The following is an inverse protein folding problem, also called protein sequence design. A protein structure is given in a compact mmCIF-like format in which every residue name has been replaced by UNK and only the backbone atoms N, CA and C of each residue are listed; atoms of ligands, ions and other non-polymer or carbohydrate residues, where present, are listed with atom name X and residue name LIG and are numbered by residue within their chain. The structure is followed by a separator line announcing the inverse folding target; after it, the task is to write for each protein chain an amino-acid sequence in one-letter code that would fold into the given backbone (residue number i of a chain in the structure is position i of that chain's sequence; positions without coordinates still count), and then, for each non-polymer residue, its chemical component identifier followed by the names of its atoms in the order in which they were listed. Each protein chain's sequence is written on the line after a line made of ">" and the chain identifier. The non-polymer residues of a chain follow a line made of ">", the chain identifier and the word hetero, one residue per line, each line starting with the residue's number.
data_IF_690675656833
#
_entry.id   IF_690675656833
#
_cell.length_a   1.000
_cell.length_b   1.000
_cell.length_c   1.000
_cell.angle_alpha   90.00
_cell.angle_beta   90.00
_cell.angle_gamma   90.00
#
_symmetry.space_group_name_H-M   'P 1'
#
loop_
_entity.id
_entity.type
_entity.pdbx_description
1 polymer ?
#
# COMPACT_ATOMS: atom_id res chain seq x y z
N UNK A 1 -16.36 -3.66 -12.29
CA UNK A 1 -16.75 -3.47 -10.89
C UNK A 1 -15.33 -3.25 -10.33
N UNK A 2 -15.29 -2.74 -8.99
CA UNK A 2 -14.19 -2.64 -7.83
C UNK A 2 -14.57 -2.72 -6.85
N UNK A 3 -13.21 -3.25 -5.81
CA UNK A 3 -13.10 -3.51 -4.53
C UNK A 3 -11.91 -3.60 -3.66
N UNK A 4 -12.40 -3.48 -2.49
CA UNK A 4 -11.43 -2.91 -1.80
C UNK A 4 -10.85 -4.07 -0.71
N UNK A 5 -9.52 -4.29 -1.22
CA UNK A 5 -8.82 -5.14 0.19
C UNK A 5 -8.27 -3.94 1.06
N UNK A 6 -8.52 -5.26 2.79
CA UNK A 6 -7.51 -4.62 3.52
C UNK A 6 -6.51 -5.53 4.50
N UNK A 7 -5.22 -4.22 3.63
CA UNK A 7 -3.86 -4.93 4.11
C UNK A 7 -3.80 -4.52 5.97
N UNK A 8 -3.93 -5.38 6.95
CA UNK A 8 -4.61 -4.67 8.15
C UNK A 8 -5.10 -3.17 8.17
N UNK A 9 -4.38 -2.17 8.41
CA UNK A 9 -4.45 -0.66 8.24
C UNK A 9 -4.54 0.05 7.04
N UNK A 10 -3.74 -1.02 5.92
CA UNK A 10 -3.25 -0.11 4.61
C UNK A 10 -5.10 -0.35 4.27
N UNK A 11 -5.61 0.04 3.11
CA UNK A 11 -6.69 0.06 2.41
C UNK A 11 -6.54 0.01 0.63
N UNK A 12 -6.31 -1.35 0.09
CA UNK A 12 -6.22 -0.95 -1.61
C UNK A 12 -7.46 -1.38 -2.26
N UNK A 13 -7.60 0.05 -2.86
CA UNK A 13 -8.96 -0.10 -4.12
C UNK A 13 -8.01 -1.00 -5.39
N UNK A 14 -8.51 -2.34 -5.71
CA UNK A 14 -8.62 -2.77 -7.03
C UNK A 14 -9.61 -2.67 -7.70
N UNK A 15 -9.50 -2.34 -9.21
CA UNK A 15 -10.02 -2.67 -10.43
C UNK A 15 -10.62 -3.84 -10.79
N UNK A 16 -11.95 -4.91 -10.36
CA UNK A 16 -12.13 -5.90 -11.49
C UNK A 16 -12.24 -5.97 -12.32
N UNK A 17 -11.52 -6.72 -13.55
CA UNK A 17 -11.96 -6.86 -14.68
C UNK A 17 -12.59 -8.17 -14.70
N UNK A 18 -13.33 -8.35 -15.99
CA UNK A 18 -14.87 -9.44 -15.63
C UNK A 18 -13.82 -10.88 -16.01
N UNK A 19 -12.80 -11.18 -16.47
CA UNK A 19 -11.78 -12.26 -16.53
C UNK A 19 -10.94 -12.70 -15.32
N UNK A 20 -11.13 -11.80 -14.06
CA UNK A 20 -9.87 -12.07 -13.03
C UNK A 20 -10.73 -13.17 -11.71
N UNK A 21 -9.65 -13.86 -11.83
CA UNK A 21 -10.29 -14.90 -10.74
C UNK A 21 -9.71 -14.06 -9.09
N UNK A 22 -10.19 -14.62 -7.98
CA UNK A 22 -10.13 -14.45 -6.83
C UNK A 22 -8.46 -14.70 -6.43
N UNK A 23 -7.20 -15.32 -7.48
CA UNK A 23 -6.12 -15.32 -7.42
C UNK A 23 -5.40 -13.94 -8.04
N UNK A 24 -5.86 -13.41 -9.00
CA UNK A 24 -5.31 -12.67 -9.90
C UNK A 24 -5.80 -11.35 -8.98
N UNK A 25 -7.18 -10.69 -8.11
CA UNK A 25 -7.31 -9.90 -7.46
C UNK A 25 -6.43 -9.83 -6.20
N UNK A 26 -5.43 -11.14 -5.55
CA UNK A 26 -4.56 -10.95 -4.60
C UNK A 26 -3.66 -10.77 -5.23
N UNK A 27 -3.16 -11.43 -6.11
CA UNK A 27 -1.61 -10.91 -7.03
C UNK A 27 -1.70 -9.40 -6.96
N UNK A 28 -2.77 -8.49 -7.73
CA UNK A 28 -2.92 -7.14 -8.23
C UNK A 28 -3.13 -6.61 -6.55
N UNK A 29 -3.65 -6.56 -5.73
CA UNK A 29 -3.97 -6.15 -4.33
C UNK A 29 -2.42 -6.11 -3.41
N UNK A 30 -1.75 -7.19 -4.11
CA UNK A 30 -0.24 -7.28 -3.02
C UNK A 30 0.98 -6.40 -3.97
N UNK A 31 0.43 -6.94 -5.01
CA UNK A 31 1.82 -5.69 -6.12
C UNK A 31 1.18 -4.18 -5.25
N UNK A 32 -0.02 -3.92 -5.73
CA UNK A 32 -0.30 -2.66 -5.13
C UNK A 32 0.22 -2.25 -4.10
N UNK A 33 0.05 -2.88 -3.22
CA UNK A 33 0.62 -2.94 -1.91
C UNK A 33 2.11 -2.89 -1.50
N UNK A 34 2.85 -3.60 -2.39
CA UNK A 34 4.11 -3.73 -2.31
C UNK A 34 4.84 -1.98 -3.13
N UNK A 35 4.08 -1.45 -4.12
CA UNK A 35 4.26 -0.13 -4.67
C UNK A 35 4.18 0.80 -3.54
N UNK A 36 3.07 0.94 -2.84
CA UNK A 36 2.64 1.48 -1.36
C UNK A 36 4.03 1.72 -0.50
N UNK A 37 4.20 0.47 -0.11
CA UNK A 37 5.47 0.03 0.94
C UNK A 37 6.46 0.74 0.85
N UNK A 38 6.90 0.24 -0.29
CA UNK A 38 8.36 0.67 -0.84
C UNK A 38 8.32 2.57 -1.30
N UNK A 39 7.11 3.11 -1.92
CA UNK A 39 6.74 4.67 -1.78
C UNK A 39 7.17 4.93 -0.58
N UNK A 40 5.97 4.37 0.15
CA UNK A 40 6.42 4.78 2.14
C UNK A 40 7.51 4.92 2.90
N UNK A 41 8.30 3.76 2.52
CA UNK A 41 9.99 3.43 3.32
C UNK A 41 10.82 4.93 2.44
N UNK A 42 10.00 5.04 1.05
CA UNK A 42 10.93 6.24 0.61
C UNK A 42 10.52 7.83 1.26
N UNK A 43 9.10 7.79 1.18
CA UNK A 43 8.26 9.28 1.72
C UNK A 43 8.39 8.96 3.41
N UNK A 44 9.12 8.37 4.32
CA UNK A 44 9.07 8.23 5.78
C UNK A 44 10.21 8.81 6.03
N UNK A 45 11.62 8.45 5.10
CA UNK A 45 12.82 8.81 5.41
C UNK A 45 13.43 10.21 5.42
N UNK A 46 11.96 11.21 5.11
CA UNK A 46 12.32 12.37 5.08
C UNK A 46 11.57 13.63 6.05
N UNK A 47 11.10 12.40 7.04
CA UNK A 47 10.87 12.01 8.40
C UNK A 47 11.57 11.87 9.48
N UNK A 48 12.84 12.36 9.06
CA UNK A 48 13.88 12.24 9.66
C UNK A 48 14.02 13.76 10.80
N UNK A 49 12.89 13.85 11.61
CA UNK A 49 13.08 15.49 12.49
C UNK A 49 14.57 15.81 12.99
N UNK A 50 14.88 16.68 12.23
CA UNK A 50 16.43 17.04 12.97
C UNK A 50 16.15 18.04 13.91
N UNK A 51 17.21 17.11 15.04
CA UNK A 51 17.46 18.02 16.23
C UNK A 51 16.85 19.21 16.93
N UNK A 52 16.81 18.92 17.82
CA UNK A 52 16.53 19.65 19.54
C UNK A 52 15.49 19.52 19.89
N UNK A 53 14.96 18.86 21.54
CA UNK A 53 15.79 19.19 22.61
C UNK A 53 15.90 18.45 23.83
N UNK A 54 16.47 17.56 24.23
CA UNK A 54 16.71 17.21 25.74
C UNK A 54 17.61 18.43 26.72
N UNK A 55 17.31 18.56 27.65
CA UNK A 55 16.43 17.71 28.76
C UNK A 55 15.50 18.23 29.58
#
# INVERSE_FOLDING_TARGET
>A
MKVTVNFGETRIVVPCKDDWMVRDLIVQATQRYKKIIEQTHTHTRLVSYPCGDSP
#
